data_IF_086003908509
#
_entry.id   IF_086003908509
#
_cell.length_a   1.000
_cell.length_b   1.000
_cell.length_c   1.000
_cell.angle_alpha   90.00
_cell.angle_beta   90.00
_cell.angle_gamma   90.00
#
_symmetry.space_group_name_H-M   'P 1'
#
loop_
_entity.id
_entity.type
_entity.pdbx_description
1 polymer ?
#
# COMPACT_ATOMS: atom_id res chain seq x y z
N UNK A 1 2.19 31.25 -18.72
CA UNK A 1 0.93 30.71 -18.25
C UNK A 1 1.71 30.21 -16.89
N UNK A 2 1.21 30.65 -15.79
CA UNK A 2 0.98 30.00 -14.74
C UNK A 2 -0.07 29.00 -14.77
N UNK A 3 0.24 27.21 -14.45
CA UNK A 3 -0.18 26.46 -14.77
C UNK A 3 -1.04 26.66 -13.50
N UNK A 4 -2.07 26.15 -13.61
CA UNK A 4 -3.37 25.95 -12.37
C UNK A 4 -2.79 24.85 -11.04
N UNK A 5 -2.23 25.60 -9.83
CA UNK A 5 -1.84 24.61 -9.08
C UNK A 5 -3.11 23.53 -8.33
N UNK A 6 -2.09 22.78 -8.30
CA UNK A 6 -3.18 21.31 -8.08
C UNK A 6 -3.34 21.68 -6.95
N UNK A 7 -5.06 21.50 -7.05
CA UNK A 7 -5.76 22.08 -5.40
C UNK A 7 -4.93 23.30 -5.05
N UNK A 8 -4.82 24.24 -5.58
CA UNK A 8 -4.55 25.32 -5.16
C UNK A 8 -3.25 25.80 -4.17
N UNK A 9 -2.58 24.67 -3.83
CA UNK A 9 -0.78 24.52 -3.53
C UNK A 9 0.25 24.14 -4.68
N UNK A 10 0.98 25.19 -4.46
CA UNK A 10 2.33 25.24 -4.63
C UNK A 10 3.32 23.64 -4.31
N UNK A 11 4.30 23.39 -5.33
CA UNK A 11 4.95 22.50 -4.98
C UNK A 11 5.03 21.85 -3.18
N UNK A 12 6.06 23.27 -2.79
CA UNK A 12 6.79 23.01 -1.26
C UNK A 12 5.20 22.77 -0.73
N UNK A 13 4.10 23.78 -1.11
CA UNK A 13 3.01 23.25 -0.15
C UNK A 13 2.31 21.53 -0.45
N UNK A 14 2.66 21.20 -1.85
CA UNK A 14 2.29 20.48 -1.62
C UNK A 14 2.59 19.22 -1.14
N UNK A 15 3.98 19.21 -1.34
CA UNK A 15 5.32 18.27 -0.48
C UNK A 15 5.40 18.77 1.24
N UNK A 16 4.69 19.12 1.46
CA UNK A 16 4.65 19.82 2.80
C UNK A 16 3.78 19.24 3.42
N UNK A 17 2.57 18.75 2.68
CA UNK A 17 1.23 18.83 3.18
C UNK A 17 1.20 17.66 3.96
N UNK A 18 0.89 17.61 5.58
CA UNK A 18 0.78 16.35 6.35
C UNK A 18 -0.97 15.67 6.84
N UNK A 19 -1.66 16.89 6.24
CA UNK A 19 -2.99 16.35 6.46
C UNK A 19 -3.13 16.30 8.17
N UNK A 20 -4.53 15.78 8.29
CA UNK A 20 -5.06 15.62 9.88
C UNK A 20 -4.98 14.20 10.10
N UNK A 21 -3.45 13.73 11.24
CA UNK A 21 -3.30 12.75 11.84
C UNK A 21 -4.05 12.24 13.05
N UNK A 22 -5.58 13.30 13.01
CA UNK A 22 -6.25 12.80 14.28
C UNK A 22 -6.78 11.71 14.21
N UNK A 23 -6.68 10.62 15.21
CA UNK A 23 -7.40 8.98 14.61
C UNK A 23 -9.35 9.47 15.24
N UNK A 24 -9.73 8.26 14.86
CA UNK A 24 -10.85 8.54 15.01
C UNK A 24 -10.60 7.45 17.23
N UNK A 25 -11.82 8.25 17.99
CA UNK A 25 -12.46 8.13 19.08
C UNK A 25 -11.64 6.35 19.01
N UNK A 26 -12.50 5.78 18.38
CA UNK A 26 -12.41 3.97 18.51
C UNK A 26 -11.35 3.50 17.77
N UNK A 27 -10.62 4.31 17.40
CA UNK A 27 -9.32 3.74 16.55
C UNK A 27 -8.54 2.74 17.42
N UNK A 28 -7.89 2.67 17.93
CA UNK A 28 -6.88 1.82 18.91
C UNK A 28 -7.85 1.09 19.02
N UNK A 29 -9.07 1.00 20.10
CA UNK A 29 -10.02 -0.46 20.49
C UNK A 29 -10.15 -0.77 19.35
N UNK A 30 -10.78 -0.33 18.24
CA UNK A 30 -10.92 -1.07 17.06
C UNK A 30 -9.74 -2.36 16.37
N UNK A 31 -9.01 -1.46 16.10
CA UNK A 31 -7.65 -2.41 15.53
C UNK A 31 -6.61 -3.27 16.26
N UNK A 32 -6.80 -3.06 17.69
CA UNK A 32 -6.67 -3.69 18.44
C UNK A 32 -7.74 -5.32 18.90
N UNK A 33 -8.97 -5.32 18.79
CA UNK A 33 -9.71 -6.14 18.17
C UNK A 33 -9.28 -6.52 16.91
N UNK A 34 -9.26 -5.89 15.67
CA UNK A 34 -9.59 -6.49 14.71
C UNK A 34 -8.05 -7.34 14.02
N UNK A 35 -6.73 -6.67 14.56
CA UNK A 35 -5.72 -7.57 14.82
C UNK A 35 -5.39 -8.89 15.01
N UNK A 36 -6.16 -8.74 16.81
CA UNK A 36 -6.17 -10.30 17.22
C UNK A 36 -7.01 -11.18 16.88
N UNK A 37 -8.50 -10.72 16.03
CA UNK A 37 -9.32 -11.63 15.31
C UNK A 37 -9.04 -12.32 14.15
N UNK A 38 -8.88 -11.08 13.30
CA UNK A 38 -7.99 -10.96 11.60
C UNK A 38 -6.51 -11.26 11.23
N UNK A 39 -6.13 -11.26 12.06
CA UNK A 39 -4.55 -10.99 11.64
C UNK A 39 -3.53 -11.91 12.76
N UNK A 40 -3.94 -12.22 13.66
CA UNK A 40 -2.87 -13.14 14.66
C UNK A 40 -3.60 -14.39 15.13
N UNK A 41 -4.61 -14.50 15.40
CA UNK A 41 -5.48 -16.00 15.63
C UNK A 41 -5.69 -16.64 14.12
N UNK A 42 -5.11 -16.58 13.34
CA UNK A 42 -5.40 -16.92 11.85
C UNK A 42 -4.25 -18.23 11.92
N UNK A 43 -4.87 -19.34 12.03
CA UNK A 43 -3.93 -20.41 11.36
C UNK A 43 -3.85 -20.96 10.19
N UNK A 44 -2.82 -21.72 10.14
CA UNK A 44 -2.52 -22.25 9.19
C UNK A 44 -2.34 -21.76 7.65
N UNK A 45 -1.52 -20.35 7.96
CA UNK A 45 -1.83 -19.45 6.53
C UNK A 45 -0.58 -19.26 5.61
N UNK A 46 -0.65 -20.50 4.58
CA UNK A 46 -0.21 -21.16 3.40
C UNK A 46 -0.27 -20.72 2.28
N UNK A 47 0.78 -20.47 1.33
CA UNK A 47 0.24 -20.43 -0.52
C UNK A 47 0.01 -21.95 -0.69
N UNK A 48 -1.53 -21.88 -1.71
CA UNK A 48 -1.36 -23.08 -1.94
C UNK A 48 -1.28 -22.86 -3.52
N UNK A 49 -1.62 -24.15 -4.68
CA UNK A 49 -1.99 -23.90 -6.18
C UNK A 49 -2.97 -23.62 -6.43
N UNK A 50 -3.85 -22.99 -7.34
CA UNK A 50 -4.91 -22.95 -7.63
C UNK A 50 -4.88 -24.29 -8.68
N UNK A 51 -5.82 -25.01 -8.76
CA UNK A 51 -6.09 -26.33 -9.31
C UNK A 51 -7.31 -25.95 -10.26
N UNK A 52 -7.47 -25.22 -10.61
CA UNK A 52 -8.91 -24.42 -11.44
C UNK A 52 -8.30 -23.84 -12.36
N UNK A 53 -8.21 -24.32 -13.42
CA UNK A 53 -7.77 -23.44 -14.88
C UNK A 53 -8.60 -22.12 -15.31
N UNK A 54 -10.20 -22.41 -14.98
CA UNK A 54 -11.10 -21.77 -15.32
C UNK A 54 -10.58 -20.12 -14.85
N UNK A 55 -9.95 -19.35 -13.97
CA UNK A 55 -9.30 -18.36 -13.57
C UNK A 55 -7.83 -18.14 -13.83
N UNK A 56 -7.53 -17.48 -15.22
CA UNK A 56 -6.53 -17.01 -15.60
C UNK A 56 -5.54 -16.27 -14.51
N UNK A 57 -6.47 -15.48 -13.77
CA UNK A 57 -6.45 -14.02 -12.96
C UNK A 57 -5.34 -14.62 -11.75
N UNK A 58 -5.55 -15.49 -11.19
CA UNK A 58 -5.03 -16.40 -9.90
C UNK A 58 -3.88 -17.87 -9.82
N UNK A 59 -2.71 -17.95 -9.88
CA UNK A 59 -2.13 -19.27 -9.85
C UNK A 59 -1.70 -19.77 -8.76
N UNK A 60 -2.29 -18.86 -7.94
CA UNK A 60 -2.24 -19.54 -6.03
C UNK A 60 -3.16 -18.87 -5.36
N UNK A 61 -3.04 -19.21 -4.26
CA UNK A 61 -4.53 -18.58 -3.62
C UNK A 61 -4.16 -19.15 -1.88
N UNK A 62 -4.48 -17.91 -1.35
CA UNK A 62 -4.62 -18.17 0.54
C UNK A 62 -6.06 -18.02 0.92
N UNK A 63 -6.03 -18.77 2.07
CA UNK A 63 -6.92 -18.64 2.60
C UNK A 63 -7.08 -17.18 4.18
N UNK A 64 -7.52 -16.00 4.02
CA UNK A 64 -7.34 -15.24 4.34
C UNK A 64 -8.58 -14.97 5.66
N UNK A 65 -8.15 -14.10 6.46
CA UNK A 65 -9.65 -13.93 7.60
C UNK A 65 -10.65 -14.30 7.16
N UNK A 66 -11.67 -14.88 7.94
CA UNK A 66 -13.22 -14.56 8.03
C UNK A 66 -13.21 -16.12 7.39
N UNK A 67 -12.16 -16.90 6.88
CA UNK A 67 -12.26 -18.13 5.62
C UNK A 67 -12.02 -17.82 3.92
N UNK A 68 -12.39 -16.59 3.86
CA UNK A 68 -12.20 -15.83 2.74
C UNK A 68 -10.92 -16.40 1.50
N UNK A 69 -11.20 -17.17 0.45
CA UNK A 69 -10.23 -16.80 -0.51
C UNK A 69 -9.58 -15.91 -0.94
N UNK A 70 -8.34 -15.67 -1.35
CA UNK A 70 -7.41 -14.67 -1.56
C UNK A 70 -6.67 -15.05 -2.94
N UNK A 71 -7.27 -14.95 -4.03
CA UNK A 71 -6.00 -15.03 -5.30
C UNK A 71 -4.82 -14.52 -5.06
N UNK A 72 -3.37 -15.14 -5.66
CA UNK A 72 -2.44 -14.43 -5.79
C UNK A 72 -1.85 -15.34 -6.80
N UNK A 73 -0.43 -14.46 -7.47
CA UNK A 73 0.50 -15.18 -8.34
C UNK A 73 1.88 -14.72 -7.64
N UNK A 74 2.58 -16.39 -7.31
CA UNK A 74 3.79 -16.39 -6.97
C UNK A 74 4.95 -15.77 -7.87
N UNK A 75 5.74 -14.95 -7.91
CA UNK A 75 6.92 -14.98 -9.06
C UNK A 75 8.04 -15.36 -8.18
N UNK A 76 8.82 -16.65 -8.40
CA UNK A 76 10.19 -16.68 -8.10
C UNK A 76 11.03 -16.60 -8.74
N UNK A 77 12.62 -16.20 -8.54
CA UNK A 77 13.67 -16.14 -9.16
C UNK A 77 13.55 -17.37 -10.19
N UNK A 78 14.31 -16.77 -11.34
CA UNK A 78 14.63 -17.89 -12.39
C UNK A 78 15.92 -18.42 -12.35
N UNK A 79 16.03 -19.51 -12.71
CA UNK A 79 17.44 -19.94 -13.25
C UNK A 79 18.20 -20.90 -11.86
N UNK A 80 16.87 -21.27 -10.74
CA UNK A 80 16.93 -22.20 -9.55
C UNK A 80 17.88 -21.10 -8.67
N UNK A 81 17.67 -19.49 -8.90
CA UNK A 81 18.65 -18.57 -7.51
C UNK A 81 17.86 -19.19 -6.64
N UNK A 82 18.43 -18.93 -5.32
CA UNK A 82 17.47 -19.39 -3.95
C UNK A 82 16.96 -17.66 -3.53
N UNK A 83 16.32 -17.67 -3.07
CA UNK A 83 15.56 -16.90 -1.94
C UNK A 83 16.13 -16.35 -0.82
N UNK A 84 16.14 -15.44 -0.76
CA UNK A 84 16.49 -14.64 0.07
C UNK A 84 15.77 -13.48 1.68
N UNK A 85 14.53 -13.21 0.52
CA UNK A 85 13.87 -12.24 0.96
C UNK A 85 12.19 -13.00 -0.02
N UNK A 86 11.02 -12.08 0.48
CA UNK A 86 10.09 -12.33 -0.05
C UNK A 86 9.28 -10.69 -0.30
N UNK A 87 8.42 -10.35 -1.16
CA UNK A 87 7.90 -9.02 -1.25
C UNK A 87 6.24 -9.33 -1.65
N UNK A 88 5.41 -8.81 -0.85
CA UNK A 88 3.94 -8.73 -1.09
C UNK A 88 3.91 -7.49 -1.70
N UNK A 89 2.99 -7.56 -2.67
CA UNK A 89 2.58 -6.48 -3.99
C UNK A 89 1.07 -6.40 -3.88
N UNK A 90 0.19 -5.12 -3.49
CA UNK A 90 -1.22 -4.63 -3.55
C UNK A 90 -1.23 -4.22 -4.64
N UNK A 91 -2.48 -4.38 -5.74
CA UNK A 91 -2.73 -3.71 -6.94
C UNK A 91 -3.51 -2.35 -6.22
N UNK A 92 -3.93 -1.43 -7.51
CA UNK A 92 -4.84 0.07 -7.47
C UNK A 92 -6.32 0.00 -7.17
N UNK A 93 -6.77 0.52 -7.36
CA UNK A 93 -8.56 0.62 -7.23
C UNK A 93 -8.83 -0.10 -8.81
N UNK A 94 -9.00 0.28 -9.64
CA UNK A 94 -9.60 0.21 -11.01
C UNK A 94 -8.32 -1.03 -12.01
N UNK A 95 -7.56 -1.52 -11.30
CA UNK A 95 -5.82 -2.21 -11.95
C UNK A 95 -5.57 -3.38 -11.35
N UNK A 96 -6.52 -4.43 -11.66
CA UNK A 96 -5.75 -5.86 -11.38
C UNK A 96 -4.85 -6.25 -13.11
N UNK A 97 -3.65 -6.03 -12.78
CA UNK A 97 -3.22 -6.08 -14.26
C UNK A 97 -3.51 -7.71 -14.65
N UNK A 98 -3.33 -7.52 -16.34
CA UNK A 98 -3.51 -9.02 -16.68
C UNK A 98 -2.07 -9.65 -16.26
N UNK A 99 -2.41 -11.15 -15.94
CA UNK A 99 -1.42 -11.72 -15.57
C UNK A 99 0.51 -11.84 -15.58
N UNK A 100 0.17 -11.67 -17.18
CA UNK A 100 1.26 -11.97 -18.21
C UNK A 100 1.91 -10.61 -18.07
N UNK A 101 1.29 -9.28 -17.79
CA UNK A 101 2.27 -7.89 -17.48
C UNK A 101 2.33 -7.64 -16.17
N UNK A 102 2.36 -8.31 -14.87
CA UNK A 102 2.37 -8.67 -13.37
C UNK A 102 3.51 -9.33 -13.30
N UNK A 103 3.42 -10.29 -14.03
CA UNK A 103 4.64 -11.18 -14.07
C UNK A 103 5.79 -10.40 -14.68
N UNK A 104 5.79 -10.16 -15.96
CA UNK A 104 7.29 -9.52 -16.34
C UNK A 104 7.80 -8.01 -15.40
N UNK A 105 6.45 -7.29 -15.09
CA UNK A 105 7.00 -6.13 -13.82
C UNK A 105 8.04 -6.88 -12.90
N UNK A 106 7.06 -7.88 -12.31
CA UNK A 106 7.81 -8.53 -10.93
C UNK A 106 9.42 -9.23 -10.94
N UNK A 107 9.00 -9.99 -12.16
CA UNK A 107 10.74 -10.89 -12.41
C UNK A 107 11.76 -10.52 -12.57
N UNK A 108 12.40 -8.96 -12.53
CA UNK A 108 13.26 -8.55 -12.46
C UNK A 108 13.65 -8.14 -11.14
N UNK A 109 12.44 -7.72 -9.86
CA UNK A 109 12.77 -8.23 -8.83
C UNK A 109 12.46 -9.37 -8.09
N UNK A 110 12.24 -10.12 -9.03
CA UNK A 110 12.26 -11.64 -8.52
C UNK A 110 13.80 -12.57 -8.59
N UNK A 111 14.19 -12.31 -9.92
CA UNK A 111 15.53 -12.33 -10.06
C UNK A 111 16.56 -11.91 -9.22
N UNK A 112 16.39 -11.03 -8.53
CA UNK A 112 17.51 -10.71 -7.33
C UNK A 112 17.58 -11.42 -6.35
N UNK A 113 16.66 -12.13 -6.09
CA UNK A 113 16.74 -13.45 -5.12
C UNK A 113 15.23 -13.03 -3.89
N UNK A 114 14.28 -12.59 -4.53
CA UNK A 114 13.14 -12.33 -3.46
C UNK A 114 12.24 -13.13 -4.27
N UNK A 115 11.65 -13.89 -3.63
CA UNK A 115 10.08 -14.66 -3.62
C UNK A 115 9.03 -13.26 -4.11
N UNK A 116 7.90 -12.72 -5.21
CA UNK A 116 7.48 -11.80 -4.73
C UNK A 116 6.19 -12.85 -5.10
N UNK A 117 4.60 -12.11 -4.19
CA UNK A 117 3.55 -12.56 -4.03
C UNK A 117 2.74 -10.88 -4.42
N UNK A 118 1.88 -11.39 -5.57
CA UNK A 118 1.31 -10.28 -6.41
C UNK A 118 -0.23 -10.77 -5.94
N UNK A 119 -0.79 -9.86 -5.03
CA UNK A 119 -2.11 -10.08 -4.10
C UNK A 119 -3.25 -9.38 -5.12
N UNK A 120 -4.77 -10.42 -5.20
CA UNK A 120 -5.64 -10.05 -5.45
C UNK A 120 -6.46 -9.31 -4.11
N UNK A 121 -7.04 -8.21 -4.18
CA UNK A 121 -7.76 -7.90 -3.34
C UNK A 121 -9.06 -8.62 -3.49
N UNK A 122 -9.40 -8.85 -1.92
CA UNK A 122 -10.70 -9.48 -1.88
C UNK A 122 -11.82 -8.66 -2.88
N UNK A 123 -12.85 -9.47 -3.55
CA UNK A 123 -13.96 -8.79 -4.32
C UNK A 123 -13.22 -8.20 -5.86
N UNK A 124 -11.94 -8.66 -6.20
CA UNK A 124 -11.11 -8.51 -7.44
C UNK A 124 -11.32 -10.18 -8.50
N UNK A 125 -11.62 -9.80 -9.74
CA UNK A 125 -10.83 -11.12 -10.19
C UNK A 125 -9.88 -12.16 -9.87
N UNK A 126 -10.44 -13.28 -9.66
CA UNK A 126 -9.24 -14.29 -8.57
C UNK A 126 -9.42 -14.61 -7.50
N UNK A 127 -10.22 -13.54 -6.49
CA UNK A 127 -10.46 -13.32 -4.96
C UNK A 127 -12.17 -13.69 -4.50
N UNK A 128 -12.36 -14.17 -3.59
CA UNK A 128 -13.92 -14.03 -2.99
C UNK A 128 -13.89 -12.51 -2.38
N UNK A 129 -15.25 -12.25 -2.61
CA UNK A 129 -15.42 -11.37 -1.85
C UNK A 129 -15.91 -11.15 -0.38
N UNK A 130 -16.41 -12.44 0.11
CA UNK A 130 -16.75 -13.32 0.89
C UNK A 130 -17.36 -14.58 0.97
N UNK A 131 -17.77 -15.18 2.06
CA UNK A 131 -18.31 -16.67 1.85
C UNK A 131 -19.87 -16.76 1.34
N UNK A 132 -19.82 -17.51 0.48
CA UNK A 132 -21.39 -17.53 0.43
C UNK A 132 -21.97 -16.14 -0.11
N UNK A 133 -23.39 -16.43 0.85
CA UNK A 133 -24.36 -15.19 0.66
C UNK A 133 -24.12 -14.03 1.50
N UNK A 134 -22.99 -14.60 2.51
CA UNK A 134 -22.09 -13.04 3.20
C UNK A 134 -21.18 -12.45 2.54
N UNK A 135 -22.27 -12.08 1.35
CA UNK A 135 -20.82 -10.42 0.64
C UNK A 135 -21.23 -9.19 1.20
N UNK A 136 -20.89 -8.47 1.30
CA UNK A 136 -20.86 -7.22 1.66
C UNK A 136 -21.43 -6.10 0.51
N UNK A 137 -22.73 -6.04 0.50
CA UNK A 137 -23.31 -5.34 -0.30
C UNK A 137 -22.97 -4.02 -0.81
N UNK A 138 -22.65 -3.61 -2.23
CA UNK A 138 -22.94 -2.54 -2.71
C UNK A 138 -23.92 -1.55 -3.05
N UNK A 139 -24.50 -1.11 -1.74
CA UNK A 139 -26.14 -1.19 -1.84
C UNK A 139 -26.54 0.01 -2.97
N UNK A 140 -25.52 1.27 -3.15
CA UNK A 140 -25.82 2.29 -3.94
C UNK A 140 -25.00 1.96 -5.57
N UNK A 141 -24.44 0.92 -5.63
CA UNK A 141 -23.86 0.65 -6.80
C UNK A 141 -22.93 1.59 -7.18
N UNK A 142 -22.28 1.97 -5.55
CA UNK A 142 -21.20 3.47 -5.53
C UNK A 142 -19.40 2.73 -5.76
N UNK A 143 -19.10 1.61 -5.74
CA UNK A 143 -17.84 0.85 -6.16
C UNK A 143 -17.75 0.09 -4.91
N UNK A 144 -16.52 -0.81 -5.30
CA UNK A 144 -15.88 -1.46 -4.29
C UNK A 144 -15.85 -1.37 -2.98
N UNK A 145 -14.99 0.28 -2.88
CA UNK A 145 -14.61 0.67 -1.28
C UNK A 145 -15.94 0.73 -0.73
N UNK A 146 -17.01 1.40 -1.25
CA UNK A 146 -18.14 1.70 -0.29
C UNK A 146 -19.00 0.23 0.08
N UNK A 147 -18.43 -0.72 -0.73
CA UNK A 147 -18.94 -2.18 0.30
C UNK A 147 -19.60 -2.04 1.68
N UNK A 148 -20.18 -2.02 2.66
CA UNK A 148 -20.18 -1.86 3.46
C UNK A 148 -20.03 -0.95 4.65
N UNK A 149 -20.00 -0.16 3.76
CA UNK A 149 -19.68 1.58 4.77
C UNK A 149 -20.18 2.24 5.16
N UNK A 150 -21.40 1.47 5.24
CA UNK A 150 -22.89 2.48 5.70
C UNK A 150 -23.79 1.50 6.90
N UNK A 151 -23.18 0.37 6.53
CA UNK A 151 -23.24 -1.07 7.88
C UNK A 151 -23.32 -0.95 9.21
N UNK A 152 -24.33 -1.68 9.89
CA UNK A 152 -24.04 -1.17 11.27
C UNK A 152 -23.01 -1.32 11.90
N UNK A 153 -21.97 -2.64 11.40
CA UNK A 153 -20.80 -2.67 11.85
C UNK A 153 -19.34 -2.42 11.02
N UNK A 154 -18.59 -1.68 12.27
CA UNK A 154 -17.06 -1.20 11.01
C UNK A 154 -16.58 -3.14 10.55
N UNK A 155 -16.81 -3.79 11.08
CA UNK A 155 -16.25 -5.06 10.75
C UNK A 155 -17.02 -5.18 9.23
N UNK A 156 -18.45 -5.42 8.75
CA UNK A 156 -18.73 -5.06 7.47
C UNK A 156 -18.26 -4.72 6.20
N UNK A 157 -17.45 -3.21 6.33
CA UNK A 157 -16.48 -2.35 5.62
C UNK A 157 -15.49 -3.46 5.16
N UNK A 158 -15.41 -3.42 3.80
CA UNK A 158 -14.46 -3.95 2.99
C UNK A 158 -12.95 -3.69 3.69
N UNK A 159 -12.90 -2.30 3.64
CA UNK A 159 -11.89 -1.76 3.31
C UNK A 159 -10.75 -2.34 4.82
N UNK A 160 -10.90 -2.36 6.08
CA UNK A 160 -10.35 -3.04 7.28
C UNK A 160 -10.00 -4.58 6.43
N UNK A 161 -11.11 -5.32 6.09
CA UNK A 161 -10.65 -6.69 5.51
C UNK A 161 -9.59 -7.02 3.99
N UNK A 162 -9.65 -5.95 3.71
CA UNK A 162 -8.33 -5.55 3.01
C UNK A 162 -7.13 -5.44 3.41
N UNK A 163 -6.75 -4.72 4.42
CA UNK A 163 -6.02 -4.73 4.98
C UNK A 163 -5.56 -5.88 5.36
N UNK A 164 -6.39 -6.49 6.59
CA UNK A 164 -6.30 -7.92 6.90
C UNK A 164 -5.66 -8.72 5.90
N UNK A 165 -6.28 -9.11 5.09
CA UNK A 165 -5.70 -9.79 3.45
C UNK A 165 -4.46 -9.07 3.31
N UNK A 166 -3.99 -8.21 3.23
CA UNK A 166 -2.41 -7.94 2.85
C UNK A 166 -1.43 -8.15 3.69
N UNK A 167 -2.30 -8.01 5.58
CA UNK A 167 -1.06 -8.43 6.31
C UNK A 167 -1.02 -9.73 6.66
N UNK A 168 -2.27 -10.81 6.35
CA UNK A 168 -2.19 -12.03 6.53
C UNK A 168 -1.41 -12.77 4.93
N UNK A 169 -1.32 -11.92 3.43
CA UNK A 169 -0.20 -12.24 2.52
C UNK A 169 1.18 -12.10 3.19
N UNK A 170 1.40 -11.10 3.79
CA UNK A 170 3.11 -11.16 4.13
C UNK A 170 3.20 -12.11 5.43
N UNK A 171 2.24 -12.65 6.22
CA UNK A 171 2.32 -13.69 7.21
C UNK A 171 2.67 -15.05 6.32
N UNK A 172 2.07 -14.92 5.35
CA UNK A 172 1.80 -16.62 4.45
C UNK A 172 3.62 -16.49 3.51
N UNK A 173 3.65 -15.32 3.35
CA UNK A 173 5.12 -15.02 2.79
C UNK A 173 6.35 -15.75 3.88
N UNK A 174 6.26 -14.68 4.92
CA UNK A 174 6.84 -15.64 6.28
C UNK A 174 6.77 -16.75 6.42
N UNK A 175 5.97 -17.65 6.62
CA UNK A 175 5.53 -19.08 6.42
C UNK A 175 6.42 -19.82 5.53
N UNK A 176 6.01 -19.37 4.14
CA UNK A 176 7.11 -19.89 3.40
C UNK A 176 8.30 -19.86 3.40
N UNK A 177 8.67 -18.38 3.79
CA UNK A 177 10.05 -18.32 4.07
C UNK A 177 10.92 -18.88 4.65
N UNK A 178 10.08 -19.73 5.85
CA UNK A 178 10.54 -20.61 7.08
C UNK A 178 10.14 -21.83 6.91
N UNK A 179 9.41 -22.00 5.83
CA UNK A 179 8.69 -23.82 5.66
C UNK A 179 7.94 -23.98 6.77
N UNK A 180 6.79 -23.14 7.06
CA UNK A 180 6.45 -23.66 7.88
C UNK A 180 4.39 -23.97 6.82
N UNK A 181 3.81 -24.77 7.38
CA UNK A 181 2.74 -24.51 7.21
C UNK A 181 2.15 -24.52 5.53
N UNK A 182 3.05 -25.11 4.50
CA UNK A 182 3.25 -24.09 2.45
C UNK A 182 3.17 -25.59 2.35
N UNK A 183 2.09 -25.74 1.15
CA UNK A 183 2.55 -26.21 -0.29
C UNK A 183 3.27 -25.76 -1.22
N UNK A 184 3.66 -25.23 -1.28
CA UNK A 184 4.53 -24.49 -1.85
C UNK A 184 6.26 -24.72 -1.32
N UNK A 185 6.67 -25.15 -1.85
CA UNK A 185 8.09 -24.95 -1.80
C UNK A 185 9.21 -23.99 -2.44
N UNK A 186 9.52 -23.25 -1.38
CA UNK A 186 10.72 -22.08 -1.86
C UNK A 186 12.02 -22.63 -1.33
N UNK A 187 12.62 -22.64 -2.56
CA UNK A 187 14.27 -22.68 -2.24
C UNK A 187 14.60 -21.23 -1.58
N UNK A 188 14.95 -21.69 -0.50
CA UNK A 188 15.62 -20.26 0.62
C UNK A 188 17.22 -20.51 0.39
N UNK A 189 17.92 -19.15 0.42
CA UNK A 189 19.20 -19.36 0.96
C UNK A 189 19.63 -19.92 1.96
N UNK A 190 20.11 -21.03 2.45
CA UNK A 190 20.47 -21.61 3.96
C UNK A 190 21.68 -20.53 4.87
N UNK A 191 21.93 -19.87 3.71
CA UNK A 191 22.86 -18.49 5.01
C UNK A 191 22.42 -17.36 5.47
N UNK A 192 20.82 -17.11 5.13
CA UNK A 192 20.09 -16.55 5.43
C UNK A 192 19.22 -17.01 6.66
N UNK A 193 19.79 -16.44 7.72
CA UNK A 193 19.03 -16.71 8.93
C UNK A 193 17.42 -16.14 9.21
N UNK A 194 17.13 -15.34 8.50
CA UNK A 194 16.42 -14.41 9.04
C UNK A 194 15.60 -13.98 7.82
N UNK A 195 14.89 -14.19 6.62
CA UNK A 195 14.76 -14.26 5.41
C UNK A 195 13.57 -12.59 5.69
N UNK A 196 13.88 -11.95 5.06
CA UNK A 196 13.29 -10.64 5.20
C UNK A 196 12.17 -10.64 4.13
N UNK A 197 11.00 -9.54 4.98
CA UNK A 197 9.79 -9.52 4.43
C UNK A 197 9.04 -7.88 3.67
N UNK A 198 9.37 -8.11 2.30
CA UNK A 198 9.20 -6.39 2.19
C UNK A 198 7.51 -6.17 1.72
N UNK A 199 7.00 -4.83 1.34
CA UNK A 199 5.96 -4.51 1.21
C UNK A 199 5.50 -4.04 0.34
N UNK A 200 4.95 -3.69 -0.87
CA UNK A 200 4.64 -3.18 -1.37
C UNK A 200 3.39 -2.66 -2.38
N UNK A 201 3.29 -1.22 -2.63
CA UNK A 201 1.27 -1.62 -3.27
C UNK A 201 1.52 0.13 -4.18
N UNK A 202 0.64 -0.30 -4.96
CA UNK A 202 0.03 1.12 -5.91
C UNK A 202 -1.03 1.61 -5.79
N UNK A 203 -1.31 3.20 -5.78
CA UNK A 203 -2.47 3.82 -5.60
C UNK A 203 -3.40 3.41 -4.22
N UNK A 204 -4.71 2.18 -4.38
CA UNK A 204 -5.33 2.01 -3.21
C UNK A 204 -4.20 1.07 -2.44
N UNK A 205 -3.62 -0.12 -3.07
CA UNK A 205 -2.79 -0.75 -2.91
C UNK A 205 -1.15 0.43 -1.78
N UNK A 206 -1.33 1.26 -2.42
CA UNK A 206 0.03 1.77 -1.56
C UNK A 206 -0.84 2.53 -0.17
N UNK A 207 -1.80 2.85 -0.24
CA UNK A 207 -2.86 3.21 1.27
C UNK A 207 -2.71 1.83 2.02
N UNK A 208 -3.29 1.04 1.37
CA UNK A 208 -3.45 -0.54 2.40
C UNK A 208 -2.00 -1.13 2.61
N UNK A 209 -1.17 -1.43 2.10
CA UNK A 209 0.12 -1.21 2.09
C UNK A 209 0.40 -0.39 3.27
N UNK A 210 1.08 0.47 3.20
CA UNK A 210 0.45 1.92 4.73
C UNK A 210 0.25 1.34 5.97
N UNK A 211 -1.45 1.07 5.72
CA UNK A 211 -1.68 0.63 7.14
C UNK A 211 -1.46 -0.98 7.62
N UNK A 212 -1.17 -1.95 6.50
CA UNK A 212 -0.93 -3.21 6.80
C UNK A 212 0.40 -2.86 7.52
N UNK A 213 1.91 -2.39 6.72
CA UNK A 213 2.89 -2.10 7.81
C UNK A 213 3.04 -1.93 8.85
N UNK A 214 2.20 -0.98 8.93
CA UNK A 214 1.69 -0.21 10.94
C UNK A 214 0.63 -1.21 11.94
N UNK A 215 0.39 -2.56 11.13
CA UNK A 215 0.22 -3.05 11.93
C UNK A 215 1.01 -4.42 12.23
N UNK A 216 1.85 -4.55 11.46
CA UNK A 216 2.67 -5.74 11.53
C UNK A 216 3.99 -5.16 12.07
N UNK A 217 4.23 -4.46 12.18
CA UNK A 217 5.75 -3.85 13.13
C UNK A 217 5.55 -3.63 14.62
N UNK A 218 6.33 -4.37 15.39
CA UNK A 218 5.95 -4.37 16.40
C UNK A 218 5.44 -5.85 17.16
N UNK A 219 4.38 -6.24 16.52
CA UNK A 219 3.20 -7.04 17.05
C UNK A 219 3.46 -8.34 17.50
N UNK A 220 4.36 -8.99 16.48
CA UNK A 220 4.69 -10.78 16.23
C UNK A 220 5.79 -11.08 16.90
N UNK A 221 5.98 -11.74 18.39
CA UNK A 221 7.23 -11.49 19.05
C UNK A 221 8.35 -10.51 19.58
N UNK A 222 7.93 -9.88 19.01
CA UNK A 222 8.61 -8.57 19.35
C UNK A 222 9.46 -7.98 18.02
N UNK A 223 9.62 -8.71 17.11
CA UNK A 223 10.44 -8.65 15.37
C UNK A 223 8.80 -7.95 14.38
N UNK A 224 9.68 -6.88 13.67
CA UNK A 224 8.86 -6.51 13.18
C UNK A 224 9.27 -7.24 11.75
N UNK A 225 7.57 -7.29 11.01
CA UNK A 225 7.31 -8.94 10.07
C UNK A 225 7.90 -7.96 8.52
N UNK A 226 7.72 -6.26 8.94
CA UNK A 226 7.85 -5.42 7.32
C UNK A 226 9.04 -5.13 7.63
N UNK A 227 10.33 -5.19 6.95
CA UNK A 227 11.84 -4.69 6.54
C UNK A 227 11.57 -3.62 5.86
N UNK A 228 11.37 -3.32 4.62
CA UNK A 228 10.94 -2.45 3.62
C UNK A 228 9.53 -2.24 3.10
N UNK A 229 9.56 -1.16 2.70
CA UNK A 229 8.15 -0.62 2.24
C UNK A 229 8.49 0.29 1.24
N UNK A 230 7.47 0.31 -0.24
CA UNK A 230 7.66 1.20 -1.36
C UNK A 230 6.02 1.30 -1.42
N UNK A 231 5.74 2.62 -1.78
CA UNK A 231 4.10 3.54 -2.03
C UNK A 231 4.72 3.92 -2.71
N UNK A 232 3.65 3.70 -4.22
CA UNK A 232 3.85 4.34 -4.97
C UNK A 232 2.42 5.32 -5.60
N UNK A 233 1.98 6.19 -5.50
CA UNK A 233 1.15 7.19 -5.60
C UNK A 233 -0.05 7.11 -4.33
N UNK A 234 0.42 6.91 -3.43
CA UNK A 234 -0.42 5.94 -1.89
C UNK A 234 -2.10 6.78 -2.35
N UNK A 235 -3.04 5.91 -1.88
CA UNK A 235 -4.40 6.80 -1.74
C UNK A 235 -5.04 6.37 -0.66
N UNK A 236 -5.86 6.54 -0.02
CA UNK A 236 -6.72 6.35 1.80
C UNK A 236 -6.01 7.12 2.69
N UNK A 237 -5.41 7.94 2.68
CA UNK A 237 -5.12 8.87 3.31
C UNK A 237 -5.41 10.63 3.35
N UNK A 238 -5.41 11.54 4.61
CA UNK A 238 -6.09 12.89 4.75
C UNK A 238 -7.39 12.99 4.31
N UNK A 239 -8.40 11.72 4.76
CA UNK A 239 -9.71 11.69 4.23
C UNK A 239 -10.68 13.10 3.84
N UNK A 240 -10.63 13.90 5.83
CA UNK A 240 -11.24 14.96 5.50
C UNK A 240 -10.82 16.13 4.28
N UNK A 241 -9.63 15.83 3.88
CA UNK A 241 -9.13 17.30 2.64
C UNK A 241 -9.74 16.54 1.92
N UNK A 242 -9.42 15.24 1.47
CA UNK A 242 -10.46 14.68 -0.10
C UNK A 242 -11.29 14.97 0.06
N UNK A 243 -12.41 14.88 1.17
CA UNK A 243 -13.71 14.87 1.06
C UNK A 243 -14.64 16.35 0.37
N UNK A 244 -13.70 17.20 0.63
CA UNK A 244 -13.50 18.72 0.63
C UNK A 244 -13.33 19.03 -0.80
N UNK A 245 -11.90 18.41 -1.92
CA UNK A 245 -11.24 18.70 -2.58
C UNK A 245 -11.28 17.78 -3.86
N UNK A 246 -11.48 16.37 -3.41
CA UNK A 246 -11.72 15.57 -4.73
C UNK A 246 -12.91 14.97 -5.05
N UNK A 247 -12.98 14.98 -6.41
CA UNK A 247 -14.06 14.54 -7.16
C UNK A 247 -14.58 13.67 -7.78
N UNK A 248 -12.87 12.63 -8.08
CA UNK A 248 -12.84 11.44 -8.17
C UNK A 248 -12.52 10.10 -7.68
N UNK A 249 -12.42 8.71 -8.21
CA UNK A 249 -11.97 7.93 -7.55
C UNK A 249 -12.58 7.36 -6.14
N UNK A 250 -12.08 6.86 -5.72
CA UNK A 250 -12.87 6.36 -4.11
C UNK A 250 -13.00 7.19 -3.04
N UNK A 251 -12.74 8.25 -3.67
CA UNK A 251 -13.72 9.64 -2.46
C UNK A 251 -14.87 9.93 -3.68
N UNK A 252 -14.85 9.77 -4.71
CA UNK A 252 -16.71 10.02 -5.38
C UNK A 252 -17.30 9.09 -4.92
N UNK A 253 -16.68 7.68 -4.97
CA UNK A 253 -17.67 6.66 -4.15
C UNK A 253 -18.06 6.59 -2.84
N UNK A 254 -17.67 6.89 -2.10
CA UNK A 254 -17.59 7.54 -0.75
C UNK A 254 -18.98 8.47 -0.46
N UNK A 255 -18.54 9.55 -0.78
CA UNK A 255 -19.10 11.00 -0.95
C UNK A 255 -20.41 10.49 -1.72
N UNK A 256 -20.67 9.63 -2.70
CA UNK A 256 -22.21 9.18 -3.26
C UNK A 256 -22.83 8.50 -1.41
N UNK A 257 -22.35 8.08 -0.73
CA UNK A 257 -23.00 6.94 0.37
C UNK A 257 -23.07 8.21 1.65
N UNK A 258 -21.68 9.07 1.83
CA UNK A 258 -22.30 10.37 2.62
C UNK A 258 -23.00 10.79 2.45
N UNK A 259 -23.66 11.48 1.02
CA UNK A 259 -24.80 12.09 0.48
C UNK A 259 -26.30 11.39 1.04
N UNK A 260 -26.00 10.46 0.79
CA UNK A 260 -27.18 9.49 0.40
C UNK A 260 -27.81 9.44 2.12
N UNK A 261 -26.17 8.79 3.20
CA UNK A 261 -26.54 8.76 4.90
C UNK A 261 -26.66 10.14 5.36
N UNK A 262 -27.10 11.20 4.68
CA UNK A 262 -26.33 12.73 5.42
C UNK A 262 -26.72 12.86 7.10
N UNK A 263 -28.14 12.04 7.94
CA UNK A 263 -28.00 11.80 8.92
C UNK A 263 -27.00 11.07 10.02
N UNK A 264 -26.11 10.57 9.00
CA UNK A 264 -24.90 9.83 9.52
C UNK A 264 -23.75 10.21 8.96
N UNK A 265 -23.82 11.39 8.54
CA UNK A 265 -22.53 11.90 8.42
C UNK A 265 -21.20 12.02 9.00
N UNK A 266 -21.23 12.49 10.37
CA UNK A 266 -20.22 12.29 11.09
C UNK A 266 -19.75 10.92 12.04
N UNK A 267 -20.75 10.32 11.92
CA UNK A 267 -20.45 8.86 12.19
C UNK A 267 -19.46 8.26 11.18
N UNK A 268 -19.94 8.42 9.78
CA UNK A 268 -19.29 7.76 8.69
C UNK A 268 -17.36 8.40 8.75
N UNK A 269 -17.95 9.59 8.79
CA UNK A 269 -15.99 10.44 8.92
C UNK A 269 -15.53 9.92 9.96
N UNK A 270 -15.85 9.67 10.80
CA UNK A 270 -15.59 9.25 11.73
C UNK A 270 -14.83 7.61 11.59
N UNK A 271 -15.85 6.76 10.45
CA UNK A 271 -15.38 5.48 9.96
C UNK A 271 -14.55 5.72 9.20
N UNK A 272 -14.24 6.46 8.14
CA UNK A 272 -13.23 6.76 7.36
C UNK A 272 -12.07 6.75 7.99
N UNK A 273 -11.90 7.01 9.31
CA UNK A 273 -10.79 7.61 9.90
C UNK A 273 -9.94 6.37 10.85
N UNK A 274 -11.23 5.65 10.46
CA UNK A 274 -10.38 4.10 11.22
C UNK A 274 -9.48 3.27 10.11
N UNK A 275 -9.68 4.04 9.13
CA UNK A 275 -8.63 3.41 7.42
C UNK A 275 -8.11 5.10 7.15
N UNK A 276 -7.71 5.75 7.89
CA UNK A 276 -6.93 6.25 7.05
C UNK A 276 -5.24 6.66 7.14
N UNK A 277 -4.61 6.46 6.19
CA UNK A 277 -3.49 6.15 5.89
C UNK A 277 -2.16 6.78 6.52
N UNK A 278 -2.53 8.06 6.93
CA UNK A 278 -1.86 9.08 7.33
C UNK A 278 -2.27 8.80 9.45
N UNK A 279 -3.31 8.55 9.67
CA UNK A 279 -3.16 8.14 11.21
C UNK A 279 -2.05 6.61 10.98
N UNK A 280 -2.25 5.92 10.53
CA UNK A 280 -1.56 4.88 10.36
C UNK A 280 0.13 4.53 10.29
N UNK A 281 0.49 5.96 9.58
CA UNK A 281 1.79 5.94 8.64
C UNK A 281 3.14 6.60 10.07
N UNK A 282 2.40 6.89 11.04
CA UNK A 282 3.21 7.25 12.28
C UNK A 282 3.67 5.88 12.87
N UNK A 283 3.17 4.96 12.82
CA UNK A 283 4.05 3.82 13.29
C UNK A 283 4.79 3.10 12.74
N UNK A 284 5.13 3.55 10.86
CA UNK A 284 5.46 2.96 10.24
C UNK A 284 7.08 3.62 10.58
N UNK A 285 8.15 2.66 10.76
CA UNK A 285 9.57 2.91 11.18
C UNK A 285 10.40 2.47 10.07
N UNK A 286 10.02 1.45 8.99
CA UNK A 286 11.40 0.88 8.37
C UNK A 286 11.28 2.36 7.11
N UNK A 287 12.24 1.71 6.70
CA UNK A 287 12.98 2.02 5.17
C UNK A 287 11.63 2.01 4.31
N UNK A 288 11.57 3.41 4.01
CA UNK A 288 10.43 3.55 2.82
C UNK A 288 10.52 4.25 1.33
N UNK A 289 10.74 3.52 0.67
CA UNK A 289 10.55 4.51 -1.18
C UNK A 289 8.78 4.81 -1.58
N UNK A 290 8.62 6.18 -1.63
CA UNK A 290 7.41 6.65 -1.85
C UNK A 290 8.00 7.49 -2.94
N UNK A 291 6.88 6.84 -3.90
CA UNK A 291 6.84 7.66 -5.40
C UNK A 291 5.00 8.58 -5.39
N UNK A 292 5.31 10.04 -5.48
CA UNK A 292 4.35 10.58 -5.66
C UNK A 292 4.68 11.71 -6.70
N UNK A 293 3.22 12.13 -7.33
CA UNK A 293 2.83 12.30 -8.20
C UNK A 293 2.37 14.14 -8.37
N UNK A 294 2.93 15.34 -8.83
CA UNK A 294 2.37 16.55 -8.72
C UNK A 294 1.24 16.96 -9.25
N UNK A 295 0.27 16.20 -10.00
CA UNK A 295 -0.78 16.52 -10.50
C UNK A 295 -1.53 15.55 -10.71
N UNK A 296 -1.69 14.45 -9.71
CA UNK A 296 -2.40 13.21 -9.52
C UNK A 296 -3.63 14.13 -9.02
N UNK A 297 -4.73 13.27 -9.78
CA UNK A 297 -6.03 13.64 -9.47
C UNK A 297 -6.99 12.89 -9.18
N UNK A 298 -6.41 12.08 -8.76
CA UNK A 298 -6.78 10.20 -8.71
C UNK A 298 -6.09 9.63 -7.27
N UNK A 299 -5.32 9.69 -6.75
CA UNK A 299 -4.99 10.12 -5.78
C UNK A 299 -3.69 11.71 -5.42
N UNK A 300 -4.72 12.82 -4.84
CA UNK A 300 -4.50 13.75 -4.72
C UNK A 300 -2.95 13.94 -4.41
N UNK A 301 -2.04 14.75 -4.96
CA UNK A 301 -0.58 14.86 -3.95
C UNK A 301 -0.48 15.43 -3.21
N UNK A 302 -1.43 16.03 -2.84
CA UNK A 302 -1.25 16.89 -1.14
C UNK A 302 -1.44 15.38 0.02
N UNK A 303 -2.44 14.66 -0.53
CA UNK A 303 -3.21 13.63 -0.12
C UNK A 303 -1.92 12.33 0.43
N UNK A 304 -1.00 12.28 -0.96
CA UNK A 304 0.13 11.30 -0.81
C UNK A 304 0.96 11.73 -0.23
N UNK A 305 1.69 12.98 -0.29
CA UNK A 305 2.15 13.69 0.57
C UNK A 305 2.04 13.53 1.76
N UNK A 306 1.19 13.38 2.28
CA UNK A 306 0.71 13.32 3.55
C UNK A 306 0.95 12.11 4.37
N UNK A 307 0.60 11.16 3.68
CA UNK A 307 0.63 9.62 3.91
C UNK A 307 2.37 9.49 4.09
N UNK A 308 3.39 9.77 2.98
CA UNK A 308 4.43 9.74 3.11
C UNK A 308 5.38 10.29 4.14
N UNK A 309 5.21 11.54 4.75
CA UNK A 309 5.28 12.69 5.83
C UNK A 309 4.86 12.03 6.88
N UNK A 310 4.26 11.23 7.00
CA UNK A 310 3.72 10.88 8.12
C UNK A 310 4.07 9.55 8.57
N UNK A 311 4.91 9.13 7.60
CA UNK A 311 5.80 7.69 7.98
C UNK A 311 6.83 8.36 8.58
N UNK A 312 7.22 7.47 10.17
CA UNK A 312 8.29 7.84 10.89
C UNK A 312 9.63 6.87 10.73
N UNK A 313 9.95 6.68 9.63
CA UNK A 313 11.37 6.36 9.43
C UNK A 313 12.20 7.48 9.61
N UNK A 314 13.37 7.28 10.01
CA UNK A 314 14.37 7.86 9.99
C UNK A 314 14.46 8.95 8.99
N UNK A 315 14.99 9.95 8.72
CA UNK A 315 15.09 10.84 7.05
C UNK A 315 16.15 10.25 5.99
N UNK A 316 16.99 9.49 6.64
CA UNK A 316 18.14 8.75 6.13
C UNK A 316 17.65 7.58 5.63
N UNK A 317 16.41 7.04 5.66
CA UNK A 317 15.54 6.02 5.58
C UNK A 317 14.61 6.00 4.65
N UNK A 318 14.37 7.68 4.10
CA UNK A 318 12.79 7.51 3.44
C UNK A 318 13.38 8.31 2.11
N UNK A 319 12.96 8.04 1.13
CA UNK A 319 13.42 8.28 0.11
C UNK A 319 11.96 8.62 -0.92
N UNK A 320 11.88 10.11 -1.20
CA UNK A 320 10.55 10.98 -2.19
C UNK A 320 11.02 11.17 -3.83
N UNK A 321 10.61 9.63 -4.60
CA UNK A 321 10.69 9.95 -6.22
C UNK A 321 9.40 10.73 -6.82
N UNK A 322 9.54 11.41 -7.39
CA UNK A 322 8.56 12.52 -7.72
C UNK A 322 8.67 12.41 -9.60
N UNK A 323 7.22 12.16 -9.91
CA UNK A 323 6.58 11.86 -10.94
C UNK A 323 5.70 13.63 -11.03
N UNK A 324 6.43 14.45 -12.23
CA UNK A 324 6.03 15.58 -12.39
C UNK A 324 4.60 15.73 -13.30
N UNK A 325 3.73 14.59 -13.80
CA UNK A 325 2.68 14.31 -14.26
C UNK A 325 1.64 14.20 -13.07
N UNK A 326 0.46 13.57 -13.78
CA UNK A 326 -0.58 12.62 -12.84
C UNK A 326 -0.29 11.21 -12.61
N UNK A 327 -1.45 10.71 -12.41
CA UNK A 327 -1.48 9.52 -12.10
C UNK A 327 -1.49 8.27 -13.08
N UNK A 328 -1.66 8.56 -14.34
CA UNK A 328 -2.13 7.73 -15.71
C UNK A 328 -1.54 9.01 -16.96
N UNK A 329 -1.51 10.07 -16.51
CA UNK A 329 -1.22 10.78 -17.67
C UNK A 329 0.38 11.47 -18.40
N UNK A 330 0.70 11.69 -18.83
CA UNK A 330 1.75 12.53 -19.10
C UNK A 330 2.57 11.95 -20.12
N UNK A 331 2.57 10.99 -20.90
CA UNK A 331 2.71 10.78 -22.08
C UNK A 331 4.10 10.10 -22.06
N UNK A 332 5.17 10.39 -22.72
CA UNK A 332 6.14 9.17 -22.87
C UNK A 332 6.97 9.67 -21.65
N UNK A 333 7.09 10.89 -21.01
CA UNK A 333 7.99 11.56 -19.85
C UNK A 333 7.29 10.92 -18.78
N UNK A 334 6.10 10.56 -18.44
CA UNK A 334 5.37 10.44 -17.51
C UNK A 334 5.95 8.93 -17.11
N UNK A 335 5.61 8.00 -18.61
CA UNK A 335 5.92 6.55 -18.45
C UNK A 335 7.41 6.37 -18.09
N UNK A 336 8.45 7.13 -18.79
CA UNK A 336 9.62 7.28 -18.72
C UNK A 336 10.13 7.44 -16.91
N UNK A 337 9.57 8.28 -16.33
CA UNK A 337 8.88 8.31 -14.76
C UNK A 337 9.31 7.18 -13.70
N UNK A 338 7.95 6.63 -14.15
CA UNK A 338 7.57 5.58 -13.94
C UNK A 338 8.45 4.62 -13.88
N UNK A 339 8.99 3.74 -15.28
CA UNK A 339 10.09 3.16 -15.51
C UNK A 339 11.31 3.35 -14.58
N UNK A 340 11.59 4.39 -14.28
CA UNK A 340 13.23 4.78 -13.46
C UNK A 340 12.50 4.53 -12.01
N UNK A 341 11.35 4.74 -11.71
CA UNK A 341 11.16 4.88 -10.47
C UNK A 341 11.22 2.86 -9.91
N UNK A 342 10.65 2.19 -10.99
CA UNK A 342 10.49 0.38 -10.85
C UNK A 342 12.00 0.10 -10.51
N UNK A 343 12.98 0.58 -11.30
CA UNK A 343 14.67 0.61 -11.17
C UNK A 343 14.85 0.97 -9.84
N UNK A 344 14.37 1.63 -9.27
CA UNK A 344 14.62 2.44 -8.50
C UNK A 344 14.47 1.39 -7.06
N UNK A 345 12.83 0.83 -7.20
CA UNK A 345 12.34 -0.01 -6.15
C UNK A 345 12.96 -1.28 -6.66
N UNK A 346 13.44 -1.75 -7.50
CA UNK A 346 14.39 -3.10 -8.03
C UNK A 346 15.79 -2.67 -6.77
N UNK A 347 16.26 -2.07 -6.69
CA UNK A 347 17.56 -1.67 -6.24
C UNK A 347 17.24 -1.08 -4.67
N UNK A 348 16.19 -0.84 -4.42
CA UNK A 348 15.68 -0.67 -3.28
C UNK A 348 15.21 -2.21 -2.06
N UNK A 349 14.72 -2.75 -3.12
CA UNK A 349 14.41 -4.26 -2.39
C UNK A 349 15.68 -5.31 -2.37
N UNK A 350 16.68 -5.10 -3.34
CA UNK A 350 17.90 -5.42 -3.11
C UNK A 350 18.23 -6.41 -2.18
N UNK A 351 18.28 -7.43 -1.56
CA UNK A 351 18.39 -8.51 -0.12
C UNK A 351 19.67 -8.08 0.01
N UNK A 352 21.10 -7.85 -0.58
CA UNK A 352 21.98 -7.88 -0.44
C UNK A 352 22.81 -6.90 -0.61
N UNK A 353 22.30 -5.56 -0.05
CA UNK A 353 22.44 -4.10 -0.04
C UNK A 353 21.33 -3.76 1.00
N UNK A 354 22.13 -2.47 1.97
CA UNK A 354 21.39 -1.79 2.83
C UNK A 354 20.20 -0.74 2.15
N UNK A 355 19.40 -0.47 2.35
CA UNK A 355 18.71 0.64 1.46
C UNK A 355 19.30 1.88 1.37
N UNK A 356 20.00 2.44 2.36
CA UNK A 356 20.86 3.96 2.34
C UNK A 356 22.21 3.74 0.82
N UNK A 357 22.71 2.68 0.75
CA UNK A 357 23.61 2.42 -0.29
C UNK A 357 23.05 2.04 -1.47
N UNK A 358 21.74 1.44 -1.52
CA UNK A 358 21.02 1.03 -2.77
C UNK A 358 20.64 2.64 -3.60
N UNK A 359 20.15 3.42 -2.25
CA UNK A 359 19.74 4.72 -2.50
C UNK A 359 20.31 5.35 -2.89
N UNK A 360 21.58 5.69 -2.68
CA UNK A 360 22.52 6.44 -2.91
C UNK A 360 22.95 7.10 -4.40
N UNK A 361 22.79 6.03 -5.38
CA UNK A 361 22.86 6.63 -7.06
C UNK A 361 22.00 7.03 -7.15
N UNK A 362 20.71 7.01 -6.47
CA UNK A 362 18.72 7.33 -6.94
C UNK A 362 18.79 9.05 -6.91
N UNK A 363 19.77 9.06 -5.57
CA UNK A 363 19.31 10.67 -4.98
C UNK A 363 19.27 11.92 -5.84
N UNK A 364 20.73 11.76 -6.52
CA UNK A 364 20.04 13.13 -8.04
C UNK A 364 19.02 13.50 -8.79
N UNK A 365 18.08 12.21 -8.74
CA UNK A 365 17.05 11.94 -9.47
C UNK A 365 15.93 11.95 -8.95
N UNK A 366 15.66 11.98 -7.85
CA UNK A 366 14.61 11.54 -7.13
C UNK A 366 13.63 12.55 -7.53
N UNK A 367 14.03 13.93 -7.43
CA UNK A 367 13.20 15.15 -7.79
C UNK A 367 13.96 15.43 -9.65
N UNK A 368 13.91 14.82 -10.10
CA UNK A 368 14.11 15.24 -11.35
C UNK A 368 12.71 15.73 -11.79
N UNK A 369 13.12 16.82 -12.55
CA UNK A 369 11.24 17.09 -13.60
C UNK A 369 10.63 18.01 -12.47
N UNK A 370 11.14 18.48 -11.07
CA UNK A 370 10.38 19.15 -10.02
C UNK A 370 11.33 20.24 -10.04
N UNK A 371 11.54 21.11 -11.30
CA UNK A 371 12.34 22.38 -10.70
C UNK A 371 11.36 23.68 -10.93
N UNK A 372 11.30 24.13 -9.72
CA UNK A 372 11.09 25.57 -9.78
C UNK A 372 11.08 26.39 -10.72
N UNK A 373 10.41 26.89 -11.72
CA UNK A 373 10.24 28.08 -12.53
C UNK A 373 11.59 28.98 -12.62
N UNK A 374 12.59 29.00 -11.51
CA UNK A 374 13.59 29.46 -11.43
C UNK A 374 14.79 28.76 -11.94
N UNK A 375 14.61 27.44 -12.01
CA UNK A 375 15.60 26.75 -12.27
C UNK A 375 16.10 25.99 -11.53
N UNK A 376 16.25 26.05 -10.18
CA UNK A 376 16.42 25.44 -8.94
C UNK A 376 15.54 24.25 -8.44
N UNK A 377 16.39 23.27 -8.17
CA UNK A 377 15.29 21.78 -7.45
C UNK A 377 15.09 22.60 -6.06
N UNK A 378 13.77 22.67 -5.51
CA UNK A 378 13.22 23.14 -4.41
C UNK A 378 14.26 22.33 -3.07
N UNK A 379 15.18 23.02 -2.40
CA UNK A 379 15.48 22.33 -0.90
C UNK A 379 13.86 22.31 -0.18
N UNK A 380 13.99 21.14 -0.61
CA UNK A 380 12.63 20.39 0.44
C UNK A 380 12.74 19.78 1.95
N UNK A 381 13.52 20.56 3.12
CA UNK A 381 13.80 20.06 3.59
C UNK A 381 12.64 19.82 5.03
N UNK A 382 12.34 18.69 4.88
CA UNK A 382 11.00 18.78 6.07
C UNK A 382 11.07 19.09 7.10
N UNK A 383 10.14 20.02 7.18
CA UNK A 383 9.89 20.97 8.52
C UNK A 383 9.16 19.94 9.29
N UNK A 384 10.07 19.14 10.18
CA UNK A 384 9.76 18.26 11.40
C UNK A 384 9.21 19.37 12.29
N UNK A 385 7.77 19.25 12.60
CA UNK A 385 7.01 20.27 13.86
C UNK A 385 7.38 19.26 14.76
N UNK A 386 8.31 19.02 15.82
CA UNK A 386 8.20 18.07 16.39
C UNK A 386 6.82 18.17 17.26
N UNK A 387 5.63 17.36 17.15
CA UNK A 387 4.54 17.84 18.39
C UNK A 387 5.39 17.82 20.18
N UNK A 388 4.82 18.94 20.42
CA UNK A 388 6.11 19.31 22.00
C UNK A 388 5.14 18.04 22.66
N UNK A 389 6.16 17.05 23.47
CA UNK A 389 5.02 16.01 23.90
C UNK A 389 4.43 15.93 25.48
N UNK A 390 4.30 17.82 25.55
CA UNK A 390 4.19 17.99 26.89
C UNK A 390 2.48 18.34 26.64
N UNK A 391 1.72 18.58 25.86
CA UNK A 391 0.57 18.94 25.44
C UNK A 391 -0.37 18.06 25.92
#
# INVERSE_FOLDING_TARGET
>A
MIEPEAYGFNDVQTFAHIGDPSPSPDHSVFWKHWYARFIEDQPNLGVRTVTDDSDPTATHEFISSDGVRIGCRLVLPQHGKPVKASLVTAHGYHHALPLGESTKRWQRIADSGIAVLIVRLRGYPGSQIGIGDQTTPDELGAGWIARGFAAKSHEDWILPKAVADVCNACRVMRNALLNRDTEVQIDVDPSIDHPGVFLAGTSLGGGLSTIAAAQLIGRLSGEPIIDRLAIALPSLGAWTWRLDHQLSGTTSDLNKVLVHHSDRREELINRLRLCDAVVHAHKVNVATLGMLARRDEVAPAPSSAAIFNAINADPGRKWRFVVPFGHFDGGIANARRHALFEQAMGDFFNPDTQPIESMAPWEPILHEGVKDPSGHAPEITPTITQANPNS
#
